data_IF_157453921890
#
_entry.id   IF_157453921890
#
_cell.length_a   1.000
_cell.length_b   1.000
_cell.length_c   1.000
_cell.angle_alpha   90.00
_cell.angle_beta   90.00
_cell.angle_gamma   90.00
#
_symmetry.space_group_name_H-M   'P 1'
#
loop_
_entity.id
_entity.type
_entity.pdbx_description
1 polymer ?
#
# COMPACT_ATOMS: atom_id res chain seq x y z
N UNK A 1 -11.94 -7.52 6.58
CA UNK A 1 -10.96 -7.62 5.96
C UNK A 1 -9.61 -7.79 6.20
N UNK A 2 -8.54 -7.74 6.40
CA UNK A 2 -6.82 -7.40 6.88
C UNK A 2 -6.08 -6.80 5.53
N UNK A 3 -5.63 -5.72 5.64
CA UNK A 3 -5.15 -4.96 5.37
C UNK A 3 -3.48 -4.85 5.94
N UNK A 4 -2.55 -4.90 4.84
CA UNK A 4 -0.78 -4.67 5.26
C UNK A 4 -1.04 -3.25 5.99
N UNK A 5 0.71 -3.52 6.55
CA UNK A 5 0.51 -1.67 6.93
C UNK A 5 1.70 -1.26 6.42
N UNK A 6 2.55 -0.43 6.50
CA UNK A 6 3.51 0.29 5.76
C UNK A 6 4.77 -0.49 5.84
N UNK A 7 5.36 -1.06 7.50
CA UNK A 7 6.50 -1.70 7.46
C UNK A 7 6.19 -2.80 6.88
N UNK A 8 5.14 -3.62 6.48
CA UNK A 8 4.67 -4.79 5.70
C UNK A 8 4.95 -4.59 4.31
N UNK A 9 4.46 -3.40 3.93
CA UNK A 9 4.43 -3.41 2.48
C UNK A 9 5.46 -3.65 2.23
N UNK A 10 6.83 -2.76 3.05
CA UNK A 10 8.30 -2.01 2.34
C UNK A 10 8.82 -3.36 2.70
N UNK A 11 8.60 -4.68 3.99
CA UNK A 11 9.44 -5.66 3.55
C UNK A 11 8.73 -6.56 2.51
N UNK A 12 7.72 -6.43 2.08
CA UNK A 12 7.09 -7.22 1.32
C UNK A 12 8.37 -6.71 -0.30
N UNK A 13 8.19 -5.91 -0.45
CA UNK A 13 9.03 -4.66 -1.37
C UNK A 13 10.24 -5.29 -1.34
N UNK A 14 11.12 -5.57 -0.06
CA UNK A 14 12.56 -6.02 -0.45
C UNK A 14 12.89 -7.00 -0.50
N UNK A 15 12.02 -8.18 -0.30
CA UNK A 15 11.74 -9.24 -0.21
C UNK A 15 11.41 -9.66 -1.66
N UNK A 16 10.81 -9.33 -2.46
CA UNK A 16 10.81 -9.34 -4.40
C UNK A 16 12.06 -8.51 -5.10
N UNK A 17 12.57 -7.55 -4.59
CA UNK A 17 13.88 -6.53 -4.77
C UNK A 17 14.95 -8.41 -4.73
N UNK A 18 15.12 -8.73 -3.91
CA UNK A 18 16.23 -9.45 -3.60
C UNK A 18 15.93 -11.05 -4.36
N UNK A 19 15.02 -11.20 -5.08
CA UNK A 19 14.74 -11.64 -6.18
C UNK A 19 14.36 -11.87 -8.10
N UNK A 20 13.85 -10.21 -7.98
CA UNK A 20 13.68 -9.74 -9.37
C UNK A 20 14.68 -8.43 -9.50
N UNK A 21 15.71 -7.94 -8.76
CA UNK A 21 16.12 -6.47 -8.64
C UNK A 21 15.54 -5.64 -8.66
N UNK A 22 15.85 -4.20 -8.74
CA UNK A 22 15.35 -3.07 -8.83
C UNK A 22 16.24 -2.05 -7.40
N UNK A 23 15.50 -1.34 -7.19
CA UNK A 23 15.57 -0.11 -5.89
C UNK A 23 15.75 0.02 -4.95
N UNK A 24 16.53 -0.32 -3.78
CA UNK A 24 15.90 -0.18 -2.70
C UNK A 24 15.03 1.05 -1.82
N UNK A 25 14.11 1.10 -0.90
CA UNK A 25 13.76 2.60 -0.46
C UNK A 25 12.41 3.16 -0.88
N UNK A 26 12.03 3.92 -0.32
CA UNK A 26 10.67 4.17 -1.00
C UNK A 26 11.04 5.77 -1.15
N UNK A 27 10.42 6.04 -2.50
CA UNK A 27 10.18 7.07 -3.35
C UNK A 27 9.81 8.79 -2.66
N UNK A 28 8.70 8.21 -2.20
CA UNK A 28 7.75 9.20 -1.53
C UNK A 28 7.27 8.65 -0.34
N UNK A 29 6.93 9.22 1.27
CA UNK A 29 6.22 8.41 2.22
C UNK A 29 4.68 8.84 1.91
N UNK A 30 4.50 9.93 1.67
CA UNK A 30 3.19 10.56 1.25
C UNK A 30 2.14 10.02 0.53
N UNK A 31 2.85 9.34 -0.46
CA UNK A 31 2.34 8.76 -1.72
C UNK A 31 1.95 6.99 -1.20
N UNK A 32 2.92 6.83 -0.77
CA UNK A 32 2.85 5.09 -0.08
C UNK A 32 1.73 5.33 0.89
N UNK A 33 1.68 6.12 1.29
CA UNK A 33 0.95 6.23 3.00
C UNK A 33 -0.94 6.50 2.18
N UNK A 34 -0.53 7.19 0.96
CA UNK A 34 -2.11 7.63 0.28
C UNK A 34 -2.37 6.35 -0.55
N UNK A 35 -1.42 5.81 -1.17
CA UNK A 35 -1.85 4.45 -1.46
C UNK A 35 -2.44 3.52 -1.01
N UNK A 36 -1.65 3.17 0.69
CA UNK A 36 -2.33 2.19 1.99
C UNK A 36 -3.94 2.27 2.11
N UNK A 37 -3.89 4.00 1.74
CA UNK A 37 -5.47 3.96 2.68
C UNK A 37 -6.58 4.18 1.45
N UNK A 38 -6.15 4.53 0.53
CA UNK A 38 -7.48 4.37 -0.97
C UNK A 38 -8.25 3.12 -1.26
N UNK A 39 -7.94 1.70 -0.38
CA UNK A 39 -9.10 1.27 -0.31
C UNK A 39 -10.28 1.24 0.91
N UNK A 40 -9.80 2.49 1.64
CA UNK A 40 -10.55 2.66 2.70
C UNK A 40 -11.29 4.07 2.52
N UNK A 41 -11.13 4.73 1.16
CA UNK A 41 -11.82 5.66 0.69
C UNK A 41 -13.15 5.78 0.48
N UNK A 42 -13.92 6.79 1.04
CA UNK A 42 -15.21 6.87 0.71
C UNK A 42 -15.46 8.03 0.51
N UNK A 43 -16.52 8.30 -0.52
CA UNK A 43 -17.14 9.32 -1.53
C UNK A 43 -19.31 9.35 -0.84
N UNK A 44 -19.47 10.57 -0.43
CA UNK A 44 -20.69 10.78 -0.30
C UNK A 44 -21.26 9.71 1.19
N UNK A 45 -20.40 9.41 1.72
CA UNK A 45 -20.30 8.25 2.82
C UNK A 45 -20.76 6.61 2.74
N UNK A 46 -20.13 6.56 1.35
CA UNK A 46 -20.06 5.50 0.94
C UNK A 46 -18.98 4.59 0.81
N UNK A 47 -18.67 3.67 1.29
CA UNK A 47 -17.45 3.09 0.65
C UNK A 47 -16.87 2.83 -0.86
N UNK A 48 -15.86 3.46 -1.07
CA UNK A 48 -15.63 3.29 -2.97
C UNK A 48 -15.34 2.41 -3.13
N UNK A 49 -14.67 1.25 -2.66
CA UNK A 49 -14.27 0.25 -3.45
C UNK A 49 -14.58 -1.45 -2.69
N UNK A 50 -15.12 -1.27 -1.97
CA UNK A 50 -15.62 -1.94 -0.56
C UNK A 50 -16.90 -2.45 -1.08
N UNK A 51 -17.19 -2.93 -2.66
CA UNK A 51 -18.53 -3.30 -2.92
C UNK A 51 -17.94 -5.06 -2.77
N UNK A 52 -19.33 -5.83 -2.19
CA UNK A 52 -19.58 -7.25 -2.45
C UNK A 52 -20.71 -7.71 -2.44
#
# INVERSE_FOLDING_TARGET
MKYLNQDQVIRLHQALIETSGGSLGVRDEGMLNSALKTPLQTFDKSELFLHY
#
